data_IF_762637407664
#
_entry.id   IF_762637407664
#
_cell.length_a   1.000
_cell.length_b   1.000
_cell.length_c   1.000
_cell.angle_alpha   90.00
_cell.angle_beta   90.00
_cell.angle_gamma   90.00
#
_symmetry.space_group_name_H-M   'P 1'
#
loop_
_entity.id
_entity.type
_entity.pdbx_description
1 polymer ?
#
# COMPACT_ATOMS: atom_id res chain seq x y z
N UNK A 1 45.09 34.36 20.25
CA UNK A 1 44.09 33.78 21.33
C UNK A 1 42.97 32.32 20.17
N UNK A 2 43.12 31.13 20.43
CA UNK A 2 42.95 30.05 20.06
C UNK A 2 41.22 30.06 20.23
N UNK A 3 40.52 30.03 19.68
CA UNK A 3 39.15 29.12 20.30
C UNK A 3 38.65 27.98 20.25
N UNK A 4 39.12 27.59 20.78
CA UNK A 4 38.83 25.85 21.06
C UNK A 4 37.19 25.53 21.10
N UNK A 5 36.71 25.00 19.98
CA UNK A 5 35.29 24.84 20.02
C UNK A 5 35.01 23.65 21.10
N UNK A 6 34.32 23.54 22.03
CA UNK A 6 34.24 22.46 22.58
C UNK A 6 33.49 21.30 21.82
N UNK A 7 34.14 20.31 21.83
CA UNK A 7 34.04 18.63 21.03
C UNK A 7 32.25 18.24 21.40
N UNK A 8 31.85 18.31 22.41
CA UNK A 8 30.43 17.98 22.55
C UNK A 8 28.92 18.43 22.08
N UNK A 9 29.46 20.08 21.44
CA UNK A 9 28.45 20.45 20.64
C UNK A 9 28.61 20.00 18.59
N UNK A 10 29.50 19.20 18.72
CA UNK A 10 29.58 18.13 16.99
C UNK A 10 28.92 17.28 17.44
N UNK A 11 29.18 16.82 18.71
CA UNK A 11 27.79 15.16 18.29
C UNK A 11 26.28 15.26 18.02
N UNK A 12 25.99 16.38 18.87
CA UNK A 12 24.25 16.53 19.11
C UNK A 12 23.62 17.02 17.76
N UNK A 13 24.70 18.00 16.80
CA UNK A 13 24.42 18.02 15.28
C UNK A 13 24.10 16.84 14.44
N UNK A 14 24.92 15.84 14.44
CA UNK A 14 25.57 14.64 14.03
C UNK A 14 24.49 13.71 13.97
N UNK A 15 23.75 13.63 15.84
CA UNK A 15 22.63 12.41 15.82
C UNK A 15 21.52 13.30 14.89
N UNK A 16 21.36 14.33 15.28
CA UNK A 16 20.03 15.30 14.82
C UNK A 16 19.61 14.90 12.84
N UNK A 17 20.89 15.26 12.73
CA UNK A 17 21.30 15.26 11.06
C UNK A 17 21.11 13.29 10.49
N UNK A 18 21.45 12.16 11.68
CA UNK A 18 20.98 11.17 10.74
C UNK A 18 19.78 10.15 11.23
N UNK A 19 19.21 10.96 12.14
CA UNK A 19 17.55 11.05 12.31
C UNK A 19 16.88 11.49 11.01
N UNK A 20 17.20 12.26 9.78
CA UNK A 20 16.48 13.19 9.45
C UNK A 20 16.47 11.66 7.69
N UNK A 21 16.74 10.73 7.77
CA UNK A 21 16.71 10.20 6.09
C UNK A 21 17.18 8.75 6.26
N UNK A 22 16.16 7.89 7.11
CA UNK A 22 15.83 6.78 7.10
C UNK A 22 14.47 7.13 6.01
N UNK A 23 14.62 7.48 4.69
CA UNK A 23 13.56 7.30 3.29
C UNK A 23 13.15 5.90 3.26
N UNK A 24 12.07 5.16 3.51
CA UNK A 24 12.09 4.49 2.91
C UNK A 24 11.31 4.29 1.52
N UNK A 25 12.73 3.13 1.09
CA UNK A 25 11.93 3.00 -0.42
C UNK A 25 11.27 1.85 -0.84
N UNK A 26 10.18 1.56 -1.67
CA UNK A 26 9.30 0.46 -1.79
C UNK A 26 9.54 0.49 -3.26
N UNK A 27 9.99 -0.83 -3.82
CA UNK A 27 9.67 -1.50 -5.17
C UNK A 27 8.22 -2.01 -4.99
N UNK A 28 7.54 -1.43 -5.72
CA UNK A 28 6.26 -1.95 -6.39
C UNK A 28 6.49 -2.56 -7.00
N UNK A 29 6.48 -4.07 -7.57
CA UNK A 29 6.12 -4.76 -8.91
C UNK A 29 4.64 -4.64 -8.95
N UNK A 30 4.20 -4.80 -10.33
CA UNK A 30 3.11 -4.60 -10.67
C UNK A 30 2.39 -5.29 -11.93
N UNK A 31 1.51 -6.59 -11.86
CA UNK A 31 1.67 -7.22 -13.15
C UNK A 31 0.38 -7.03 -13.24
N UNK A 32 -0.51 -7.77 -14.35
CA UNK A 32 -1.46 -7.54 -14.72
C UNK A 32 -1.91 -8.78 -16.03
N UNK A 33 -3.12 -9.01 -15.57
CA UNK A 33 -3.90 -10.02 -16.41
C UNK A 33 -4.37 -9.27 -17.92
N UNK A 34 -4.24 -10.27 -18.87
CA UNK A 34 -3.92 -10.02 -20.70
C UNK A 34 -5.69 -9.09 -21.07
N UNK A 35 -5.94 -8.31 -21.13
CA UNK A 35 -7.00 -7.10 -21.29
C UNK A 35 -7.11 -6.09 -20.44
N UNK A 36 -6.78 -6.33 -19.03
CA UNK A 36 -6.50 -5.40 -17.71
C UNK A 36 -5.08 -4.31 -18.44
N UNK A 37 -5.55 -2.70 -17.72
CA UNK A 37 -4.80 -1.91 -18.12
C UNK A 37 -3.76 -1.72 -16.36
N UNK A 38 -3.20 -0.69 -16.25
CA UNK A 38 -2.59 -0.32 -15.31
C UNK A 38 -3.72 1.32 -14.92
N UNK A 39 -3.21 1.43 -13.80
CA UNK A 39 -4.26 2.73 -12.92
C UNK A 39 -3.40 3.90 -13.56
N UNK A 40 -4.47 4.73 -14.45
CA UNK A 40 -3.62 6.03 -14.94
C UNK A 40 -3.38 6.76 -14.27
N UNK A 41 -2.81 7.61 -14.38
CA UNK A 41 -2.32 9.32 -13.39
C UNK A 41 -3.68 9.96 -13.72
N UNK A 42 -3.87 11.01 -12.42
CA UNK A 42 -4.82 11.99 -12.44
C UNK A 42 -4.24 13.57 -12.64
N UNK A 43 -5.21 14.03 -12.57
CA UNK A 43 -4.94 15.74 -12.59
C UNK A 43 -5.69 16.06 -11.38
N UNK A 44 -5.14 16.98 -10.88
CA UNK A 44 -5.93 17.55 -9.65
C UNK A 44 -5.17 19.00 -9.36
N UNK A 45 -6.21 20.05 -9.90
CA UNK A 45 -5.84 20.97 -9.34
C UNK A 45 -4.74 21.58 -10.69
N UNK A 46 -4.68 21.11 -11.78
CA UNK A 46 -3.20 21.28 -12.66
C UNK A 46 -1.62 20.40 -12.44
N UNK A 47 -2.08 19.65 -11.60
CA UNK A 47 -0.69 18.38 -10.93
C UNK A 47 -1.39 17.28 -11.04
N UNK A 48 0.03 16.07 -12.01
CA UNK A 48 -0.52 14.87 -12.11
C UNK A 48 0.20 14.06 -10.57
N UNK A 49 -1.31 13.66 -10.11
CA UNK A 49 -1.31 12.68 -9.20
C UNK A 49 -1.13 11.06 -9.53
N UNK A 50 -0.08 10.23 -9.56
CA UNK A 50 0.13 9.10 -9.58
C UNK A 50 0.72 8.37 -7.92
N UNK A 51 0.76 7.26 -8.31
CA UNK A 51 1.17 6.08 -7.06
C UNK A 51 2.20 6.75 -6.40
N UNK A 52 3.31 7.18 -7.14
CA UNK A 52 4.39 7.75 -6.68
C UNK A 52 4.04 9.05 -5.91
N UNK A 53 3.23 9.99 -6.34
CA UNK A 53 3.62 11.25 -5.80
C UNK A 53 2.55 10.90 -4.54
N UNK A 54 1.38 10.16 -4.62
CA UNK A 54 0.44 10.09 -3.26
C UNK A 54 1.54 9.21 -2.21
N UNK A 55 2.09 8.38 -2.61
CA UNK A 55 3.34 7.50 -1.45
C UNK A 55 4.39 8.55 -1.30
N UNK A 56 4.79 9.53 -2.23
CA UNK A 56 5.86 10.67 -1.69
C UNK A 56 5.14 11.53 -0.74
N UNK A 57 3.82 12.08 -0.90
CA UNK A 57 3.03 12.97 0.40
C UNK A 57 3.33 12.35 1.41
N UNK A 58 3.30 10.88 2.05
CA UNK A 58 3.34 10.66 2.67
C UNK A 58 4.63 9.88 3.28
N UNK A 59 6.02 10.60 2.93
CA UNK A 59 7.40 10.21 2.94
C UNK A 59 7.85 8.57 2.57
N UNK A 60 7.19 7.76 1.94
CA UNK A 60 7.06 6.38 1.34
C UNK A 60 7.74 7.06 0.12
N UNK A 61 8.92 6.74 -0.82
CA UNK A 61 9.67 6.51 -1.94
C UNK A 61 9.12 5.40 -2.65
N UNK A 62 8.39 5.58 -3.78
CA UNK A 62 7.71 4.43 -4.14
C UNK A 62 8.02 4.23 -5.62
N UNK A 63 9.17 3.09 -6.11
CA UNK A 63 9.50 2.93 -7.25
C UNK A 63 8.30 1.51 -7.69
N UNK A 64 7.43 2.30 -8.48
CA UNK A 64 6.65 1.50 -9.28
C UNK A 64 7.22 0.85 -11.17
N UNK A 65 6.92 -1.00 -10.76
CA UNK A 65 7.48 -1.52 -12.10
C UNK A 65 6.32 -2.14 -12.78
N UNK A 66 6.33 -2.21 -13.48
CA UNK A 66 5.26 -3.17 -14.50
C UNK A 66 5.74 -4.06 -14.95
N UNK A 67 5.61 -5.46 -14.68
CA UNK A 67 6.94 -6.10 -15.06
C UNK A 67 5.91 -7.06 -16.21
N UNK A 68 5.25 -8.57 -15.58
CA UNK A 68 4.27 -8.95 -16.36
C UNK A 68 3.28 -8.17 -16.87
N UNK A 69 2.98 -7.84 -18.28
CA UNK A 69 1.51 -7.10 -18.54
C UNK A 69 0.65 -7.92 -19.11
N UNK A 70 0.49 -9.30 -19.46
CA UNK A 70 -0.31 -9.87 -20.50
C UNK A 70 0.13 -11.13 -20.10
N UNK A 71 -0.16 -11.82 -18.38
CA UNK A 71 -0.59 -12.49 -17.69
C UNK A 71 -1.40 -13.42 -18.07
N UNK A 72 -2.02 -14.53 -18.86
CA UNK A 72 -2.85 -15.69 -19.48
C UNK A 72 -4.07 -15.61 -18.56
N UNK A 73 -5.19 -15.37 -18.72
CA UNK A 73 -6.33 -15.40 -17.56
C UNK A 73 -6.46 -16.95 -16.62
N UNK A 74 -6.65 -16.67 -15.47
CA UNK A 74 -7.17 -18.39 -15.02
C UNK A 74 -7.46 -19.00 -15.61
N UNK A 75 -7.86 -20.27 -15.69
CA UNK A 75 -8.98 -21.40 -16.14
C UNK A 75 -10.36 -21.34 -15.08
N UNK A 76 -10.70 -20.10 -15.03
CA UNK A 76 -11.93 -19.90 -14.06
C UNK A 76 -13.10 -18.96 -15.28
N UNK A 77 -14.45 -19.54 -15.07
CA UNK A 77 -14.99 -18.43 -16.19
C UNK A 77 -15.24 -16.99 -15.22
N UNK A 78 -14.68 -15.95 -16.58
CA UNK A 78 -14.57 -14.77 -16.77
C UNK A 78 -15.93 -13.98 -15.63
N UNK A 79 -16.96 -14.87 -15.16
CA UNK A 79 -17.75 -14.20 -14.24
C UNK A 79 -17.73 -14.69 -12.94
N UNK A 80 -16.82 -15.49 -12.51
CA UNK A 80 -16.20 -16.28 -11.28
C UNK A 80 -15.81 -15.30 -10.48
N UNK A 81 -15.76 -15.25 -8.98
CA UNK A 81 -14.63 -14.86 -8.27
C UNK A 81 -13.02 -15.39 -8.26
N UNK A 82 -12.26 -14.71 -8.04
CA UNK A 82 -11.30 -15.37 -7.63
C UNK A 82 -10.47 -15.39 -6.57
N UNK A 83 -10.25 -16.60 -5.76
CA UNK A 83 -10.01 -17.47 -4.29
C UNK A 83 -8.66 -16.71 -3.92
N UNK A 84 -8.11 -16.40 -2.85
CA UNK A 84 -6.97 -16.41 -2.49
C UNK A 84 -6.25 -17.50 -2.61
N UNK A 85 -6.62 -18.94 -2.74
CA UNK A 85 -5.63 -20.01 -3.14
C UNK A 85 -5.11 -19.47 -4.76
N UNK A 86 -6.05 -19.07 -5.48
CA UNK A 86 -5.90 -18.70 -6.92
C UNK A 86 -4.98 -17.32 -6.83
N UNK A 87 -4.85 -16.37 -6.16
CA UNK A 87 -4.13 -15.46 -6.34
C UNK A 87 -2.97 -15.86 -5.56
N UNK A 88 -2.80 -16.51 -4.27
CA UNK A 88 -0.95 -17.37 -4.25
C UNK A 88 -0.50 -17.81 -5.40
N UNK A 89 -1.65 -18.46 -5.83
CA UNK A 89 -0.96 -19.69 -7.60
C UNK A 89 -0.22 -18.16 -8.20
N UNK A 90 -0.86 -17.27 -8.31
CA UNK A 90 -0.95 -16.18 -9.53
C UNK A 90 0.82 -16.05 -8.91
N UNK A 91 0.77 -15.36 -7.52
CA UNK A 91 2.04 -14.62 -6.48
C UNK A 91 3.04 -15.44 -6.78
N UNK A 92 2.72 -17.14 -6.49
CA UNK A 92 4.26 -18.03 -6.46
C UNK A 92 4.80 -18.20 -8.06
N UNK A 93 3.78 -18.12 -8.85
CA UNK A 93 4.57 -18.44 -10.34
C UNK A 93 5.15 -16.80 -11.10
N UNK A 94 4.36 -15.49 -10.98
CA UNK A 94 4.92 -14.57 -11.46
C UNK A 94 5.65 -13.25 -10.60
N UNK A 95 5.33 -13.31 -9.54
CA UNK A 95 6.23 -12.56 -8.74
C UNK A 95 7.94 -12.79 -8.59
N UNK A 96 8.14 -11.90 -8.66
CA UNK A 96 10.16 -11.55 -9.08
C UNK A 96 10.53 -11.40 -7.96
N UNK A 97 11.15 -12.44 -6.99
CA UNK A 97 12.14 -12.31 -6.05
C UNK A 97 13.35 -11.43 -6.50
N UNK A 98 13.57 -11.31 -7.61
CA UNK A 98 14.74 -11.09 -8.29
C UNK A 98 15.02 -9.16 -8.76
N UNK A 99 13.80 -8.61 -8.49
CA UNK A 99 13.84 -6.98 -8.94
C UNK A 99 14.21 -6.03 -7.86
N UNK A 100 15.22 -6.23 -7.23
CA UNK A 100 15.69 -5.51 -6.32
C UNK A 100 16.98 -4.19 -6.62
N UNK A 101 16.20 -3.50 -7.35
CA UNK A 101 16.76 -1.68 -7.89
C UNK A 101 17.40 -1.56 -7.20
N UNK A 102 18.76 -1.88 -7.25
CA UNK A 102 20.01 -1.19 -6.21
C UNK A 102 19.86 0.32 -6.35
N UNK A 103 19.48 0.74 -7.60
CA UNK A 103 19.91 2.45 -7.58
C UNK A 103 18.58 3.51 -7.16
N UNK A 104 17.86 2.75 -6.25
CA UNK A 104 17.07 3.37 -5.69
C UNK A 104 16.90 3.50 -4.20
N UNK A 105 17.91 2.87 -3.15
CA UNK A 105 18.79 2.71 -2.28
C UNK A 105 20.49 3.00 -1.92
N UNK A 106 21.01 3.79 -2.51
CA UNK A 106 22.53 3.81 -2.98
C UNK A 106 23.07 3.67 -1.19
N UNK A 107 22.39 3.39 -0.26
CA UNK A 107 23.10 3.13 1.19
C UNK A 107 22.32 1.80 1.40
N UNK A 108 23.50 0.99 2.32
CA UNK A 108 23.11 0.33 3.14
C UNK A 108 22.27 0.04 4.57
N UNK A 109 21.82 1.86 5.08
CA UNK A 109 20.39 1.76 5.91
C UNK A 109 18.98 2.24 5.30
N UNK A 110 19.34 1.75 4.21
CA UNK A 110 18.00 1.66 3.30
C UNK A 110 17.23 0.29 3.66
N UNK A 111 15.98 0.14 4.45
CA UNK A 111 15.24 -1.06 4.21
C UNK A 111 14.27 -0.61 2.75
N UNK A 112 14.99 -1.84 1.76
CA UNK A 112 13.89 -1.51 0.42
C UNK A 112 13.00 -2.70 0.73
N UNK A 113 11.88 -2.32 0.66
CA UNK A 113 10.72 -3.46 0.76
C UNK A 113 9.94 -3.69 -0.61
N UNK A 114 9.83 -4.95 -0.63
CA UNK A 114 9.46 -5.33 -1.97
C UNK A 114 7.45 -5.86 -2.12
N UNK A 115 7.06 -5.09 -2.62
CA UNK A 115 5.73 -5.17 -2.72
C UNK A 115 5.14 -6.11 -3.87
N UNK A 116 4.21 -6.73 -4.03
CA UNK A 116 3.57 -7.54 -5.17
C UNK A 116 2.14 -6.97 -5.33
N UNK A 117 2.12 -6.03 -6.23
CA UNK A 117 0.53 -6.01 -7.31
C UNK A 117 0.08 -6.40 -8.43
N UNK A 118 -1.15 -7.21 -8.18
CA UNK A 118 -1.59 -7.44 -9.74
C UNK A 118 -2.91 -7.14 -9.84
N UNK A 119 -3.53 -6.60 -11.31
CA UNK A 119 -4.61 -6.43 -11.79
C UNK A 119 -5.13 -8.03 -12.24
N UNK A 120 -6.50 -8.27 -11.76
CA UNK A 120 -6.73 -9.81 -12.08
C UNK A 120 -8.31 -9.33 -13.11
N UNK A 121 -8.40 -9.84 -13.93
CA UNK A 121 -9.52 -9.88 -14.70
C UNK A 121 -10.85 -10.77 -14.67
N UNK A 122 -11.04 -10.75 -13.16
CA UNK A 122 -12.21 -11.10 -12.53
C UNK A 122 -12.75 -10.65 -11.45
N UNK A 123 -13.93 -11.07 -10.67
CA UNK A 123 -14.60 -10.62 -9.46
C UNK A 123 -13.55 -11.15 -8.12
N UNK A 124 -13.22 -10.42 -7.19
CA UNK A 124 -12.68 -10.76 -5.54
C UNK A 124 -13.79 -11.80 -5.09
N UNK A 125 -13.21 -12.99 -4.12
CA UNK A 125 -14.12 -13.57 -3.46
C UNK A 125 -13.94 -12.98 -2.36
N UNK A 126 -14.54 -12.68 -1.00
CA UNK A 126 -15.06 -11.96 0.20
C UNK A 126 -15.23 -13.43 0.99
N UNK A 127 -14.73 -13.62 2.21
CA UNK A 127 -15.13 -14.59 3.46
C UNK A 127 -15.34 -15.86 2.84
N UNK A 128 -14.43 -16.35 1.73
CA UNK A 128 -14.69 -17.85 1.24
C UNK A 128 -15.87 -17.59 0.74
N UNK A 129 -16.45 -16.46 0.05
CA UNK A 129 -17.96 -16.44 -0.54
C UNK A 129 -17.21 -15.89 -2.07
N UNK A 130 -17.98 -16.24 -3.39
CA UNK A 130 -17.87 -15.31 -4.28
C UNK A 130 -19.23 -14.42 -4.70
N UNK A 131 -18.61 -13.36 -3.96
CA UNK A 131 -20.12 -12.28 -3.90
C UNK A 131 -19.10 -10.98 -4.91
N UNK A 132 -19.65 -11.28 -6.82
CA UNK A 132 -19.29 -10.61 -7.22
C UNK A 132 -19.85 -8.89 -7.32
N UNK A 133 -19.25 -7.70 -7.37
CA UNK A 133 -19.26 -6.75 -7.77
C UNK A 133 -19.63 -6.02 -6.26
N UNK A 134 -18.91 -6.65 -4.98
CA UNK A 134 -18.15 -6.01 -3.69
C UNK A 134 -17.47 -5.86 -3.82
N UNK A 135 -16.53 -6.33 -4.04
CA UNK A 135 -15.00 -5.87 -3.78
C UNK A 135 -14.30 -5.33 -4.83
N UNK A 136 -13.19 -3.95 -4.54
CA UNK A 136 -12.63 -3.26 -6.22
C UNK A 136 -11.13 -3.91 -5.78
N UNK A 137 -11.13 -4.22 -4.29
CA UNK A 137 -9.36 -4.51 -4.60
C UNK A 137 -9.19 -5.54 -2.93
N UNK A 138 -8.21 -5.96 -2.72
CA UNK A 138 -7.82 -6.93 -1.34
C UNK A 138 -6.23 -7.08 -1.72
N UNK A 139 -6.28 -7.08 -0.24
CA UNK A 139 -4.86 -7.66 0.46
C UNK A 139 -5.18 -9.11 0.50
N UNK A 140 -4.42 -10.25 0.61
CA UNK A 140 -4.89 -11.58 -0.07
C UNK A 140 -3.92 -12.23 1.50
N UNK A 141 -2.30 -12.36 0.73
CA UNK A 141 -1.27 -12.18 1.80
C UNK A 141 -1.49 -11.92 3.02
N UNK A 142 -2.52 -11.62 3.93
CA UNK A 142 -2.54 -11.33 5.25
C UNK A 142 -1.41 -11.11 6.24
N UNK A 143 -0.46 -12.31 6.13
CA UNK A 143 0.52 -12.62 7.18
C UNK A 143 2.12 -11.96 6.57
N UNK A 144 1.81 -11.98 5.53
CA UNK A 144 3.26 -11.36 4.85
C UNK A 144 3.02 -9.92 4.91
N UNK A 145 1.61 -9.43 3.91
CA UNK A 145 1.59 -8.16 3.78
C UNK A 145 2.10 -7.86 2.55
N UNK A 146 2.70 -8.32 1.82
CA UNK A 146 3.35 -8.16 0.37
C UNK A 146 2.91 -8.59 -0.74
N UNK A 147 1.52 -8.78 -0.82
CA UNK A 147 0.52 -8.46 -1.87
C UNK A 147 -0.89 -8.08 -2.09
N UNK A 148 -1.24 -7.22 -2.97
CA UNK A 148 -2.52 -7.22 -3.03
C UNK A 148 -3.27 -7.22 -4.24
N UNK A 149 -4.54 -7.17 -4.87
CA UNK A 149 -4.74 -7.62 -6.19
C UNK A 149 -6.24 -6.43 -6.03
N UNK A 150 -6.27 -6.18 -7.58
CA UNK A 150 -7.65 -5.25 -8.23
C UNK A 150 -8.07 -5.91 -9.15
N UNK A 151 -9.30 -5.90 -8.70
CA UNK A 151 -10.49 -6.40 -9.36
C UNK A 151 -11.27 -5.77 -10.60
N UNK A 152 -10.64 -5.48 -11.93
CA UNK A 152 -10.78 -4.97 -13.07
C UNK A 152 -11.94 -5.27 -13.52
N UNK A 153 -12.67 -6.28 -13.04
CA UNK A 153 -14.43 -6.32 -13.61
C UNK A 153 -15.36 -5.44 -12.80
N UNK A 154 -14.55 -4.90 -11.77
CA UNK A 154 -16.00 -3.72 -11.33
C UNK A 154 -15.83 -2.34 -12.16
N UNK A 155 -17.06 -2.38 -12.70
CA UNK A 155 -17.24 -1.13 -13.49
C UNK A 155 -17.06 -0.10 -12.89
N UNK A 156 -16.92 0.23 -12.04
CA UNK A 156 -16.01 1.45 -11.16
C UNK A 156 -14.50 1.19 -11.42
N UNK A 157 -13.69 0.24 -11.79
CA UNK A 157 -12.00 0.16 -11.94
C UNK A 157 -12.24 0.78 -13.58
N UNK A 158 -12.84 -0.01 -14.23
CA UNK A 158 -12.69 -0.31 -15.50
C UNK A 158 -13.21 1.33 -16.76
N UNK A 159 -14.29 2.22 -15.71
CA UNK A 159 -14.53 3.15 -16.33
C UNK A 159 -14.24 4.66 -15.71
N UNK A 160 -13.82 3.96 -14.51
CA UNK A 160 -13.54 5.68 -13.19
C UNK A 160 -11.86 5.58 -13.20
N UNK A 161 -10.93 6.15 -14.30
CA UNK A 161 -9.47 6.21 -14.00
C UNK A 161 -9.02 6.72 -12.64
N UNK A 162 -9.73 7.84 -11.78
CA UNK A 162 -9.58 8.49 -10.57
C UNK A 162 -10.02 7.54 -9.50
N UNK A 163 -10.44 6.39 -9.66
CA UNK A 163 -10.91 5.48 -8.86
C UNK A 163 -10.41 4.60 -8.83
N UNK A 164 -9.72 4.26 -10.13
CA UNK A 164 -9.11 3.36 -9.95
C UNK A 164 -7.35 3.10 -9.35
N UNK A 165 -6.82 4.39 -9.45
CA UNK A 165 -5.77 5.25 -9.07
C UNK A 165 -6.17 5.28 -7.48
N UNK A 166 -7.59 5.35 -7.19
CA UNK A 166 -7.48 5.56 -5.37
C UNK A 166 -7.80 4.24 -5.32
N UNK A 167 -8.19 3.73 -5.17
CA UNK A 167 -8.41 1.82 -5.13
C UNK A 167 -6.89 1.63 -5.01
N UNK A 168 -6.12 1.35 -6.14
CA UNK A 168 -4.49 0.63 -5.78
C UNK A 168 -3.86 1.65 -4.83
N UNK A 169 -4.15 2.86 -4.28
CA UNK A 169 -3.26 3.22 -3.93
C UNK A 169 -3.99 2.42 -2.07
N UNK A 170 -5.32 2.40 -2.08
CA UNK A 170 -5.73 1.90 -1.00
C UNK A 170 -5.61 0.68 -0.66
N UNK A 171 -5.32 -0.28 -1.92
CA UNK A 171 -5.18 -1.84 -1.08
C UNK A 171 -3.60 -1.73 -0.74
N UNK A 172 -2.60 -0.60 -1.89
CA UNK A 172 -1.11 -0.53 -1.10
C UNK A 172 -1.43 -0.54 0.36
N UNK A 173 -2.55 0.71 0.68
CA UNK A 173 -1.76 1.24 2.06
C UNK A 173 -2.45 0.22 2.99
N UNK A 174 -3.42 -0.87 2.76
CA UNK A 174 -3.29 -2.09 3.58
C UNK A 174 -1.43 -2.73 3.49
N UNK A 175 -0.94 -2.94 2.36
CA UNK A 175 -0.28 -3.96 2.73
C UNK A 175 0.68 -2.71 3.88
N UNK A 176 0.90 -1.26 4.01
CA UNK A 176 1.71 -0.77 4.92
C UNK A 176 1.04 -0.92 6.00
N UNK A 177 0.02 -1.65 6.62
CA UNK A 177 -0.84 -1.80 7.77
C UNK A 177 -1.42 -0.46 8.54
N UNK A 178 -1.99 0.08 7.07
CA UNK A 178 -3.37 0.96 7.19
C UNK A 178 -4.96 0.71 7.03
N UNK A 179 -5.23 0.62 8.17
CA UNK A 179 -6.98 0.49 8.27
C UNK A 179 -7.50 1.46 7.75
N UNK A 180 -8.86 1.27 7.34
CA UNK A 180 -9.83 1.94 6.78
C UNK A 180 -9.44 2.97 7.99
N UNK A 181 -10.16 4.34 7.23
CA UNK A 181 -10.55 5.28 8.32
C UNK A 181 -11.90 6.00 8.03
N UNK A 182 -12.68 5.02 8.03
CA UNK A 182 -14.42 4.84 8.02
C UNK A 182 -15.14 5.96 8.84
N UNK A 183 -15.96 7.14 8.04
CA UNK A 183 -16.37 8.16 8.64
C UNK A 183 -15.29 9.41 8.58
N UNK A 184 -14.00 9.18 8.07
CA UNK A 184 -13.68 10.70 7.49
C UNK A 184 -13.99 11.07 6.43
N UNK A 185 -14.89 10.52 4.90
CA UNK A 185 -15.43 10.67 4.28
C UNK A 185 -13.95 11.03 3.25
N UNK A 186 -12.66 11.03 3.78
CA UNK A 186 -12.43 12.71 2.64
C UNK A 186 -10.62 12.01 2.69
N UNK A 187 -9.85 11.08 2.86
CA UNK A 187 -8.92 10.24 2.51
C UNK A 187 -8.78 9.15 1.40
N UNK A 188 -7.73 8.95 1.26
CA UNK A 188 -7.46 7.49 0.78
C UNK A 188 -8.51 6.14 1.40
N UNK A 189 -8.02 5.96 2.53
CA UNK A 189 -8.05 4.42 3.77
C UNK A 189 -9.54 4.83 3.86
N UNK A 190 -9.99 5.75 3.21
CA UNK A 190 -12.07 5.93 3.41
C UNK A 190 -12.22 4.23 2.65
N UNK A 191 -13.33 4.17 2.95
CA UNK A 191 -13.82 2.36 2.37
C UNK A 191 -15.17 3.30 0.87
N UNK A 192 -14.98 2.92 -0.29
CA UNK A 192 -15.60 3.64 -1.50
C UNK A 192 -17.25 3.96 -0.97
N UNK A 193 -17.71 3.35 -0.68
CA UNK A 193 -19.17 3.79 -0.36
C UNK A 193 -18.96 4.48 1.13
N UNK A 194 -18.25 5.25 1.75
CA UNK A 194 -18.26 5.79 2.65
C UNK A 194 -17.86 7.46 2.30
N UNK A 195 -17.10 7.61 0.91
CA UNK A 195 -16.72 8.83 0.54
C UNK A 195 -17.70 9.59 0.08
N UNK A 196 -17.48 10.96 0.89
CA UNK A 196 -17.79 12.47 0.83
C UNK A 196 -17.25 13.05 -0.55
N UNK A 197 -17.97 12.30 -2.06
CA UNK A 197 -18.36 13.31 -3.46
C UNK A 197 -16.72 12.35 -4.01
N UNK A 198 -16.21 13.14 -4.62
CA UNK A 198 -15.28 12.57 -5.70
C UNK A 198 -13.75 11.95 -5.01
N UNK A 199 -12.84 10.92 -5.65
CA UNK A 199 -12.25 10.46 -5.53
C UNK A 199 -10.99 11.15 -4.50
N UNK A 200 -10.25 10.94 -3.43
CA UNK A 200 -9.29 11.65 -2.91
C UNK A 200 -7.84 10.79 -2.69
N UNK A 201 -7.10 11.65 -2.90
CA UNK A 201 -5.86 11.10 -3.24
C UNK A 201 -4.55 11.87 -2.32
N UNK A 202 -5.03 11.36 -1.04
CA UNK A 202 -4.27 11.91 0.34
C UNK A 202 -4.54 10.83 1.40
N UNK A 203 -3.66 10.33 2.16
CA UNK A 203 -3.89 10.07 2.97
C UNK A 203 -4.38 10.98 5.17
N UNK A 204 -4.86 10.02 5.31
CA UNK A 204 -5.09 11.67 6.54
C UNK A 204 -3.66 11.43 7.06
N UNK A 205 -3.99 12.48 8.35
CA UNK A 205 -3.05 13.12 8.93
C UNK A 205 -2.42 12.07 10.02
N UNK A 206 -3.25 11.04 10.76
CA UNK A 206 -3.01 9.69 11.38
C UNK A 206 -2.52 8.43 10.81
N UNK A 207 -2.62 8.26 9.06
CA UNK A 207 -2.19 7.46 8.35
C UNK A 207 -0.77 8.06 7.86
N UNK A 208 -0.63 9.29 7.68
CA UNK A 208 0.94 10.07 7.59
C UNK A 208 1.81 10.28 8.49
N UNK A 209 1.05 9.63 9.42
CA UNK A 209 2.23 9.83 10.75
C UNK A 209 2.57 8.86 11.00
N UNK A 210 1.75 7.69 11.06
CA UNK A 210 2.35 6.15 11.02
C UNK A 210 3.19 6.09 9.80
N UNK A 211 2.80 6.30 8.43
CA UNK A 211 4.12 6.14 7.81
C UNK A 211 5.38 6.50 7.40
N UNK A 212 4.92 8.01 8.20
CA UNK A 212 6.38 9.07 8.20
C UNK A 212 7.39 8.47 9.46
N UNK A 213 6.79 8.36 10.91
CA UNK A 213 7.47 8.00 12.01
C UNK A 213 7.53 6.79 12.71
N UNK A 214 6.33 6.21 12.54
CA UNK A 214 6.33 4.79 13.47
C UNK A 214 7.76 4.07 12.83
N UNK A 215 8.11 2.95 13.88
CA UNK A 215 9.24 1.98 12.98
C UNK A 215 8.82 1.19 12.17
N UNK A 216 10.05 0.41 11.25
CA UNK A 216 9.56 0.34 9.95
C UNK A 216 9.20 -1.58 10.01
N UNK A 217 9.15 -1.54 11.14
CA UNK A 217 8.83 -3.13 11.40
C UNK A 217 7.24 -3.07 11.90
N UNK A 218 6.66 -1.80 12.39
CA UNK A 218 5.02 -1.25 12.33
C UNK A 218 4.56 -0.86 10.52
N UNK A 219 5.46 -0.67 9.84
CA UNK A 219 4.86 -0.16 8.47
C UNK A 219 5.16 -0.96 7.04
N UNK A 220 6.13 -2.13 7.49
CA UNK A 220 6.53 -2.93 6.30
C UNK A 220 6.33 -4.28 7.21
N UNK A 221 5.55 -4.68 6.68
CA UNK A 221 5.21 -6.29 7.81
C UNK A 221 5.90 -7.52 6.67
N UNK A 222 6.22 -8.17 6.74
CA UNK A 222 7.10 -9.13 6.32
C UNK A 222 8.53 -9.35 5.98
N UNK A 223 9.15 -8.48 7.59
CA UNK A 223 10.65 -8.75 7.52
C UNK A 223 10.61 -9.24 8.71
N UNK A 224 11.23 -10.53 9.19
CA UNK A 224 10.74 -11.46 10.35
C UNK A 224 10.56 -10.95 11.77
N UNK A 225 9.31 -11.06 12.10
CA UNK A 225 9.00 -10.53 13.49
C UNK A 225 8.08 -9.67 13.16
N UNK A 226 7.32 -9.30 11.91
CA UNK A 226 6.74 -8.05 11.59
C UNK A 226 5.05 -8.45 12.44
N UNK A 227 4.98 -6.83 12.83
CA UNK A 227 3.64 -6.55 13.85
C UNK A 227 2.44 -7.44 13.11
N UNK A 228 1.74 -8.20 13.85
CA UNK A 228 0.09 -8.24 13.27
C UNK A 228 -0.74 -6.90 12.73
N UNK A 229 -1.75 -6.86 12.16
CA UNK A 229 -2.61 -5.88 12.44
C UNK A 229 -2.79 -4.86 12.91
N UNK A 230 -2.04 -3.91 13.12
CA UNK A 230 -2.13 -2.47 14.28
C UNK A 230 -2.94 -1.71 13.70
N UNK A 231 -3.89 -1.66 14.59
CA UNK A 231 -4.83 -0.23 14.35
C UNK A 231 -4.13 0.82 15.01
N UNK A 232 -3.92 1.74 14.40
CA UNK A 232 -3.45 3.25 15.23
C UNK A 232 -4.84 3.67 15.60
N UNK A 233 -5.36 3.70 16.89
CA UNK A 233 -6.19 4.35 17.95
C UNK A 233 -6.21 5.71 17.85
N UNK A 234 -7.45 6.00 17.10
CA UNK A 234 -7.74 7.39 17.78
C UNK A 234 -9.39 7.15 17.55
N UNK A 235 -10.21 7.96 18.42
CA UNK A 235 -11.60 7.95 19.28
C UNK A 235 -12.59 8.43 17.42
N UNK A 236 -12.31 8.06 16.17
CA UNK A 236 -13.39 8.66 15.40
C UNK A 236 -13.45 7.76 14.41
N UNK A 237 -12.63 6.03 14.40
CA UNK A 237 -13.16 5.29 13.81
C UNK A 237 -14.40 4.62 14.50
N UNK A 238 -15.89 5.10 14.12
CA UNK A 238 -17.32 4.74 14.72
C UNK A 238 -17.79 3.11 13.40
N UNK A 239 -16.98 1.81 13.63
CA UNK A 239 -17.67 1.10 13.67
C UNK A 239 -17.67 0.14 14.43
N UNK A 240 -17.99 -0.62 15.04
CA UNK A 240 -18.03 -1.88 16.31
C UNK A 240 -17.42 -2.73 15.05
N UNK A 241 -16.52 -3.22 15.34
CA UNK A 241 -15.45 -4.87 14.31
C UNK A 241 -15.86 -5.52 15.83
N UNK A 242 -15.74 -6.76 15.64
CA UNK A 242 -15.42 -7.98 16.24
C UNK A 242 -14.16 -7.96 17.14
N UNK A 243 -14.28 -7.93 18.43
CA UNK A 243 -13.07 -7.76 19.36
C UNK A 243 -11.74 -8.96 19.11
N UNK A 244 -11.86 -9.84 18.22
CA UNK A 244 -11.36 -11.09 18.22
C UNK A 244 -10.05 -11.07 17.50
N UNK A 245 -9.46 -9.96 16.80
CA UNK A 245 -8.31 -9.65 15.93
C UNK A 245 -7.13 -8.60 16.24
N UNK A 246 -7.74 -7.42 17.47
CA UNK A 246 -6.85 -6.65 18.44
C UNK A 246 -5.26 -6.91 18.69
N UNK A 247 -4.36 -7.63 17.76
CA UNK A 247 -3.31 -7.47 18.24
C UNK A 247 -2.70 -5.83 18.30
N UNK A 248 -2.91 -5.36 19.44
CA UNK A 248 -2.17 -3.96 19.47
C UNK A 248 -0.46 -4.48 19.41
N UNK A 249 0.31 -3.73 18.40
CA UNK A 249 1.29 -3.96 18.66
C UNK A 249 2.08 -2.18 18.95
N UNK A 250 2.58 -2.81 20.32
CA UNK A 250 3.75 -1.12 20.85
C UNK A 250 4.53 -0.63 19.65
N UNK A 251 4.31 0.48 19.09
CA UNK A 251 4.97 0.54 17.95
C UNK A 251 5.54 1.62 18.05
N UNK A 252 6.44 1.82 20.01
CA UNK A 252 7.15 2.80 20.70
C UNK A 252 8.60 2.59 20.11
#
# INVERSE_FOLDING_TARGET
>A
MSRIVPVRFLSLMVVLLMSCLLVSCVALEFDRMSGTSFPPSHMVNGQSVTLRTIYDEAGIKLDVQEDETNIQPLNIAQNDCISDAELDTLESSHRQLSIFPTSICPFDFCNTYHLYGVVVNHYGEVLDACLPEFVLGKMWDGHTRSAFAIFYRMATIQSNGPEYLRTTAHEMGHAFNLHHSDGDGTSIMTQTDDLEGTAVFRFSDQSRDHLMNHPARCKFPGALGGAPFTWVIDAHAVWPHPLEELTVTDCD
#
